data_IF_838390864358
#
_entry.id   IF_838390864358
#
_cell.length_a   1.000
_cell.length_b   1.000
_cell.length_c   1.000
_cell.angle_alpha   90.00
_cell.angle_beta   90.00
_cell.angle_gamma   90.00
#
_symmetry.space_group_name_H-M   'P 1'
#
loop_
_entity.id
_entity.type
_entity.pdbx_description
1 polymer ?
#
# COMPACT_ATOMS: atom_id res chain seq x y z
N UNK A 1 14.21 8.55 -22.63
CA UNK A 1 12.41 8.98 -22.20
C UNK A 1 12.53 10.73 -22.45
N UNK A 2 11.58 11.00 -22.93
CA UNK A 2 10.80 12.52 -22.95
C UNK A 2 10.35 12.73 -21.27
N UNK A 3 10.53 13.95 -20.80
CA UNK A 3 9.52 14.13 -19.67
C UNK A 3 8.24 13.89 -19.56
N UNK A 4 7.43 14.16 -20.72
CA UNK A 4 6.30 13.63 -21.05
C UNK A 4 5.66 12.13 -20.97
N UNK A 5 6.76 11.52 -20.77
CA UNK A 5 6.71 9.88 -21.56
C UNK A 5 6.97 9.30 -19.89
N UNK A 6 7.72 10.26 -19.25
CA UNK A 6 7.93 10.35 -17.55
C UNK A 6 6.51 10.26 -16.73
N UNK A 7 5.79 11.53 -17.17
CA UNK A 7 4.49 11.82 -16.93
C UNK A 7 3.14 10.64 -16.76
N UNK A 8 3.46 10.35 -18.18
CA UNK A 8 2.07 9.42 -18.61
C UNK A 8 2.85 7.94 -17.75
N UNK A 9 3.84 7.70 -17.78
CA UNK A 9 3.98 6.57 -16.87
C UNK A 9 4.05 6.38 -15.40
N UNK A 10 3.84 7.34 -14.86
CA UNK A 10 3.58 8.18 -13.33
C UNK A 10 1.99 8.13 -13.22
N UNK A 11 1.38 8.44 -14.05
CA UNK A 11 0.00 8.55 -14.28
C UNK A 11 -0.64 6.53 -14.57
N UNK A 12 -0.06 6.30 -15.18
CA UNK A 12 -0.43 4.92 -15.65
C UNK A 12 -0.24 4.30 -14.13
N UNK A 13 0.91 4.35 -13.73
CA UNK A 13 1.56 3.55 -12.25
C UNK A 13 0.58 4.24 -10.93
N UNK A 14 -0.23 5.07 -10.92
CA UNK A 14 -1.26 5.60 -10.25
C UNK A 14 -2.25 5.23 -10.47
N UNK A 15 -3.33 4.76 -11.77
CA UNK A 15 -4.37 4.34 -11.53
C UNK A 15 -4.40 2.92 -11.61
N UNK A 16 -2.92 1.80 -11.60
CA UNK A 16 -3.33 0.60 -11.30
C UNK A 16 -3.32 0.38 -9.77
N UNK A 17 -2.01 1.29 -9.22
CA UNK A 17 -2.10 1.48 -7.75
C UNK A 17 -3.65 1.83 -7.40
N UNK A 18 -4.22 3.12 -7.73
CA UNK A 18 -5.60 2.93 -7.43
C UNK A 18 -6.85 2.34 -6.91
N UNK A 19 -6.60 1.38 -8.55
CA UNK A 19 -7.43 0.42 -9.20
C UNK A 19 -6.88 -0.93 -7.96
N UNK A 20 -6.14 -0.92 -7.54
CA UNK A 20 -5.88 -2.41 -6.39
C UNK A 20 -6.22 -1.81 -4.91
N UNK A 21 -6.25 -0.56 -4.65
CA UNK A 21 -6.33 -0.21 -2.90
C UNK A 21 -7.45 0.04 -2.88
N UNK A 22 -8.44 1.01 -3.90
CA UNK A 22 -9.64 2.09 -3.44
C UNK A 22 -10.46 0.85 -2.26
N UNK A 23 -10.82 -0.31 -2.90
CA UNK A 23 -11.68 -1.26 -2.16
C UNK A 23 -11.29 -1.63 -0.97
N UNK A 24 -9.95 -1.82 -0.37
CA UNK A 24 -9.57 -1.66 0.43
C UNK A 24 -9.94 -0.95 1.83
N UNK A 25 -10.13 0.52 1.23
CA UNK A 25 -10.14 1.75 1.93
C UNK A 25 -11.67 2.07 1.94
N UNK A 26 -12.42 1.38 1.32
CA UNK A 26 -13.86 1.31 1.52
C UNK A 26 -14.02 0.64 2.14
N UNK A 27 -13.49 -1.10 2.52
CA UNK A 27 -13.82 -2.11 3.67
C UNK A 27 -13.59 -1.41 4.89
N UNK A 28 -12.30 0.05 4.98
CA UNK A 28 -11.46 0.63 6.14
C UNK A 28 -12.50 1.33 6.51
N UNK A 29 -13.72 2.09 5.75
CA UNK A 29 -14.69 2.84 6.23
C UNK A 29 -13.98 4.29 5.97
N UNK A 30 -13.02 4.12 5.18
CA UNK A 30 -12.49 5.34 4.31
C UNK A 30 -12.75 5.72 3.03
N UNK A 31 -12.68 7.27 2.64
CA UNK A 31 -13.39 7.47 1.37
C UNK A 31 -12.24 7.13 -0.23
N UNK A 32 -12.69 6.33 -1.07
CA UNK A 32 -12.11 6.04 -1.78
C UNK A 32 -11.05 6.64 -2.63
N UNK A 33 -11.19 7.82 -2.69
CA UNK A 33 -10.00 9.24 -2.91
C UNK A 33 -9.14 9.22 -2.11
N UNK A 34 -8.77 8.72 -1.00
CA UNK A 34 -7.81 8.79 -0.43
C UNK A 34 -6.31 7.81 -0.92
N UNK A 35 -7.49 6.84 -1.44
CA UNK A 35 -5.68 5.92 -1.98
C UNK A 35 -5.64 5.96 -3.32
N UNK A 36 -6.19 7.51 -4.08
CA UNK A 36 -5.50 7.78 -5.02
C UNK A 36 -4.41 9.04 -5.43
N UNK A 37 -4.02 9.46 -4.06
CA UNK A 37 -3.76 11.07 -4.07
C UNK A 37 -2.31 10.01 -3.22
N UNK A 38 -1.24 9.71 -3.75
CA UNK A 38 0.19 9.83 -3.82
C UNK A 38 0.68 10.28 -2.32
N UNK A 39 1.33 9.66 -1.43
CA UNK A 39 1.63 10.19 -0.04
C UNK A 39 0.41 9.75 1.21
N UNK A 40 -0.30 10.58 0.58
CA UNK A 40 -1.35 10.95 1.58
C UNK A 40 -2.26 9.25 1.69
N UNK A 41 -2.40 7.98 0.63
CA UNK A 41 -2.78 7.56 0.88
C UNK A 41 -1.85 6.38 1.73
N UNK A 42 -0.59 6.37 2.00
CA UNK A 42 0.29 5.53 2.82
C UNK A 42 -0.03 6.39 4.14
N UNK A 43 0.25 7.30 4.33
CA UNK A 43 -0.33 8.00 5.65
C UNK A 43 -1.83 7.09 6.18
N UNK A 44 -2.78 7.45 5.54
CA UNK A 44 -4.42 6.59 5.70
C UNK A 44 -3.96 5.07 5.98
N UNK A 45 -3.22 4.26 5.04
CA UNK A 45 -3.17 3.19 5.14
C UNK A 45 -2.46 2.62 6.63
N UNK A 46 -1.63 3.44 6.71
CA UNK A 46 -1.00 3.53 8.20
C UNK A 46 -1.98 3.00 9.41
N UNK A 47 -3.17 4.42 9.33
CA UNK A 47 -4.15 4.43 9.95
C UNK A 47 -4.97 3.57 10.07
N UNK A 48 -5.60 2.78 9.09
CA UNK A 48 -6.11 1.27 8.89
C UNK A 48 -5.36 0.57 9.56
N UNK A 49 -4.24 -0.07 9.46
CA UNK A 49 -3.41 -0.48 10.20
C UNK A 49 -3.42 -0.45 11.89
N UNK A 50 -3.54 0.65 12.26
CA UNK A 50 -2.85 1.23 13.26
C UNK A 50 -1.71 1.01 13.69
N UNK A 51 -1.01 1.84 12.73
CA UNK A 51 0.85 1.88 12.74
C UNK A 51 0.51 3.46 12.83
N UNK A 52 1.93 3.90 13.42
CA UNK A 52 2.21 5.16 13.72
C UNK A 52 2.52 5.90 12.17
N UNK A 53 1.91 7.18 11.76
CA UNK A 53 1.97 7.71 10.71
C UNK A 53 3.06 8.03 10.32
N UNK A 54 4.28 7.97 10.83
CA UNK A 54 5.58 8.48 10.82
C UNK A 54 6.08 7.27 9.93
N UNK A 55 5.76 5.87 9.82
CA UNK A 55 6.26 5.20 9.23
C UNK A 55 5.84 5.40 7.69
N UNK A 56 5.43 6.12 6.98
CA UNK A 56 5.19 6.27 5.67
C UNK A 56 6.74 7.28 5.18
N UNK A 57 6.88 7.54 6.15
CA UNK A 57 8.61 8.25 5.61
C UNK A 57 9.26 6.90 5.25
N UNK A 58 9.26 6.19 6.04
CA UNK A 58 10.31 4.86 5.87
C UNK A 58 10.07 4.23 4.88
N UNK A 59 8.99 4.48 4.22
CA UNK A 59 8.56 3.59 2.75
C UNK A 59 9.37 4.40 1.96
N UNK A 60 9.60 5.49 1.78
CA UNK A 60 10.46 6.09 1.07
C UNK A 60 12.23 6.52 1.14
N UNK A 61 12.48 5.93 2.35
CA UNK A 61 14.21 5.62 2.72
C UNK A 61 14.22 4.48 1.66
N UNK A 62 15.70 4.81 0.91
CA UNK A 62 15.97 3.49 0.54
C UNK A 62 16.59 2.41 1.24
N UNK A 63 16.62 1.29 1.09
CA UNK A 63 17.38 -0.20 1.64
C UNK A 63 15.95 -0.04 2.88
N UNK A 64 15.66 0.76 3.40
CA UNK A 64 14.38 0.73 4.95
C UNK A 64 13.12 0.31 3.78
N UNK A 65 12.59 0.62 2.75
CA UNK A 65 11.34 0.25 2.13
C UNK A 65 11.40 -1.13 1.95
N UNK A 66 12.63 -1.56 1.40
CA UNK A 66 12.92 -3.28 1.07
C UNK A 66 12.14 -4.34 2.07
N UNK A 67 12.15 -3.88 3.78
CA UNK A 67 11.50 -4.26 4.21
C UNK A 67 10.44 -3.65 4.98
N UNK A 68 10.39 -2.47 4.84
CA UNK A 68 8.70 -1.83 5.39
C UNK A 68 7.92 -2.50 3.97
N UNK A 69 8.00 -2.51 3.10
CA UNK A 69 6.71 -2.93 2.37
C UNK A 69 6.42 -4.46 2.50
N UNK A 70 7.03 -5.45 2.71
CA UNK A 70 7.00 -6.82 3.75
C UNK A 70 5.96 -6.48 5.01
N UNK A 71 6.65 -5.64 5.19
CA UNK A 71 5.87 -5.75 7.04
C UNK A 71 4.44 -4.91 6.95
N UNK A 72 4.60 -3.70 5.96
CA UNK A 72 3.06 -3.08 5.64
C UNK A 72 2.05 -4.30 5.28
N UNK A 73 2.73 -5.15 4.19
CA UNK A 73 1.46 -5.93 3.55
C UNK A 73 1.47 -7.04 4.80
N UNK A 74 1.99 -7.55 5.12
CA UNK A 74 1.57 -8.55 6.47
C UNK A 74 0.74 -7.91 7.80
N UNK A 75 0.97 -6.35 8.05
CA UNK A 75 0.62 -5.58 9.00
C UNK A 75 -0.80 -5.27 8.65
N UNK A 76 -1.57 -5.42 7.35
CA UNK A 76 -2.78 -5.42 6.50
C UNK A 76 -3.37 -6.49 6.46
N UNK A 77 -3.16 -7.72 6.01
CA UNK A 77 -3.56 -8.94 6.24
C UNK A 77 -3.94 -9.28 7.83
N UNK A 78 -2.97 -8.81 8.76
CA UNK A 78 -3.78 -8.98 10.00
C UNK A 78 -4.81 -8.01 10.29
N UNK A 79 -4.74 -6.85 10.17
CA UNK A 79 -5.64 -5.90 10.32
C UNK A 79 -7.30 -5.93 9.94
N UNK A 80 -6.90 -6.70 8.70
CA UNK A 80 -8.16 -7.35 8.13
C UNK A 80 -8.49 -9.13 8.57
N UNK A 81 -8.16 -9.19 9.70
CA UNK A 81 -8.14 -10.64 10.33
C UNK A 81 -7.58 -11.91 9.55
N UNK A 82 -6.69 -11.90 8.85
CA UNK A 82 -6.02 -12.69 8.13
C UNK A 82 -4.69 -12.63 8.96
N UNK A 83 -5.12 -14.08 9.72
CA UNK A 83 -3.46 -14.02 10.69
C UNK A 83 -3.15 -15.55 10.59
N UNK A 84 -3.37 -16.43 9.16
CA UNK A 84 -2.57 -17.64 9.42
C UNK A 84 -1.07 -17.38 8.73
N UNK A 85 -0.48 -18.16 9.19
CA UNK A 85 1.01 -18.48 8.49
C UNK A 85 0.44 -18.44 6.92
N UNK A 86 -0.14 -18.67 6.33
CA UNK A 86 -0.47 -19.20 4.50
C UNK A 86 -0.72 -17.82 4.28
N UNK A 87 -1.54 -17.29 5.15
CA UNK A 87 -1.80 -15.50 4.60
C UNK A 87 -0.65 -15.05 3.86
N UNK A 88 -0.22 -14.78 5.16
CA UNK A 88 1.63 -14.17 5.31
C UNK A 88 2.33 -14.77 4.28
N UNK A 89 2.72 -16.01 4.71
CA UNK A 89 3.09 -16.41 3.03
C UNK A 89 2.59 -15.76 1.49
N UNK A 90 1.68 -16.18 1.65
CA UNK A 90 0.99 -15.63 0.34
C UNK A 90 0.88 -14.51 0.21
N UNK A 91 0.53 -13.28 1.23
CA UNK A 91 0.95 -11.77 0.94
C UNK A 91 2.01 -11.37 0.27
N UNK A 92 3.72 -12.23 0.95
CA UNK A 92 4.71 -12.03 0.87
C UNK A 92 4.95 -12.79 -0.64
N UNK A 93 4.45 -13.68 -1.01
CA UNK A 93 5.33 -14.59 -2.37
C UNK A 93 4.50 -13.71 -3.46
N UNK A 94 3.74 -13.68 -3.29
CA UNK A 94 2.69 -12.47 -4.35
C UNK A 94 2.79 -11.26 -4.88
N UNK A 95 3.78 -11.08 -3.95
CA UNK A 95 4.29 -9.45 -2.96
C UNK A 95 2.72 -8.10 -3.17
N UNK A 96 2.17 -8.66 -2.06
CA UNK A 96 1.51 -8.07 -2.07
C UNK A 96 -0.24 -8.18 -2.35
N UNK A 97 -0.52 -8.75 -3.71
CA UNK A 97 -1.35 -9.38 -4.89
C UNK A 97 -2.37 -9.82 -3.97
N UNK A 98 -1.99 -10.63 -2.76
CA UNK A 98 -3.16 -11.47 -2.11
C UNK A 98 -4.27 -10.72 -0.77
N UNK A 99 -3.63 -9.51 -0.78
CA UNK A 99 -4.39 -8.55 -0.38
C UNK A 99 -5.84 -8.00 -0.43
#
# INVERSE_FOLDING_TARGET
MSWTGWFIFFLVVQVIHFAGTWKLYQIAGRKAWEAAVPVYNAIVLMKIINRPWWWTILLFVPIVNLIMFPVVWVETLRSFGRNSTTDTILGLVTLGLYI
#
